data_IF_408375684222
#
_entry.id   IF_408375684222
#
_cell.length_a   1.000
_cell.length_b   1.000
_cell.length_c   1.000
_cell.angle_alpha   90.00
_cell.angle_beta   90.00
_cell.angle_gamma   90.00
#
_symmetry.space_group_name_H-M   'P 1'
#
loop_
_entity.id
_entity.type
_entity.pdbx_description
1 polymer ?
#
# COMPACT_ATOMS: atom_id res chain seq x y z
N UNK A 1 -11.11 -21.55 4.11
CA UNK A 1 -11.27 -22.65 4.07
C UNK A 1 -10.20 -23.40 5.11
N UNK A 2 -9.87 -25.31 4.63
CA UNK A 2 -9.23 -25.18 5.74
C UNK A 2 -8.16 -25.53 5.44
N UNK A 3 -6.67 -25.10 6.39
CA UNK A 3 -5.59 -24.94 6.62
C UNK A 3 -4.63 -26.11 5.50
N UNK A 4 -5.25 -27.44 5.45
CA UNK A 4 -4.97 -28.49 4.71
C UNK A 4 -4.87 -28.24 2.92
N UNK A 5 -6.00 -27.42 3.20
CA UNK A 5 -6.39 -26.93 1.61
C UNK A 5 -5.55 -26.07 0.83
N UNK A 6 -5.01 -25.25 1.77
CA UNK A 6 -4.11 -23.54 1.39
C UNK A 6 -2.80 -24.60 1.25
N UNK A 7 -2.57 -25.50 1.57
CA UNK A 7 -1.36 -26.13 1.74
C UNK A 7 -1.41 -27.27 0.09
N UNK A 8 -2.25 -27.93 -0.19
CA UNK A 8 -2.74 -28.45 -1.55
C UNK A 8 -2.67 -27.98 -2.39
N UNK A 9 -2.90 -26.57 -2.51
CA UNK A 9 -3.49 -25.23 -3.19
C UNK A 9 -2.13 -24.92 -3.73
N UNK A 10 -1.18 -24.70 -2.56
CA UNK A 10 0.11 -24.25 -2.60
C UNK A 10 1.00 -24.64 -3.89
N UNK A 11 1.16 -26.12 -3.41
CA UNK A 11 1.41 -27.29 -4.21
C UNK A 11 1.12 -27.05 -5.82
N UNK A 12 -0.17 -27.59 -5.58
CA UNK A 12 -1.32 -27.90 -6.99
C UNK A 12 -0.38 -26.80 -8.10
N UNK A 13 -0.52 -25.28 -7.62
CA UNK A 13 0.21 -23.82 -8.24
C UNK A 13 1.25 -24.15 -8.40
N UNK A 14 2.61 -24.73 -8.09
CA UNK A 14 3.53 -25.00 -8.10
C UNK A 14 4.27 -24.02 -7.46
N UNK A 15 3.76 -22.66 -6.61
CA UNK A 15 4.36 -22.00 -5.86
C UNK A 15 5.77 -22.06 -5.15
N UNK A 16 6.17 -23.26 -5.07
CA UNK A 16 7.39 -23.98 -4.50
C UNK A 16 8.15 -24.23 -5.68
N UNK A 17 7.93 -24.32 -7.05
CA UNK A 17 8.51 -24.93 -7.62
C UNK A 17 8.70 -26.55 -7.78
N UNK A 18 9.85 -27.62 -8.22
CA UNK A 18 10.00 -28.71 -7.92
C UNK A 18 10.34 -29.01 -6.94
N UNK A 19 10.26 -30.29 -6.05
CA UNK A 19 10.30 -30.83 -4.63
C UNK A 19 9.58 -32.43 -4.19
N UNK A 20 9.95 -32.47 -2.71
CA UNK A 20 8.82 -33.38 -2.16
C UNK A 20 8.18 -32.69 -1.12
N UNK A 21 6.90 -33.18 -1.16
CA UNK A 21 6.17 -32.26 0.08
C UNK A 21 5.81 -33.40 1.20
N UNK A 22 6.27 -33.04 2.41
CA UNK A 22 5.88 -33.87 3.71
C UNK A 22 5.33 -32.91 4.80
N UNK A 23 3.52 -33.68 5.18
CA UNK A 23 3.24 -32.56 6.07
C UNK A 23 3.34 -33.46 7.47
N UNK A 24 3.13 -32.39 8.10
CA UNK A 24 3.06 -32.38 9.49
C UNK A 24 4.27 -33.01 10.16
N UNK A 25 5.57 -32.32 10.10
CA UNK A 25 7.03 -33.10 10.37
C UNK A 25 6.98 -32.84 11.93
N UNK A 26 7.04 -33.59 12.80
CA UNK A 26 7.45 -33.58 14.27
C UNK A 26 8.86 -33.08 14.77
N UNK A 27 9.25 -31.62 14.94
CA UNK A 27 10.42 -31.01 15.32
C UNK A 27 10.31 -31.20 16.77
N UNK A 28 8.98 -31.65 17.64
CA UNK A 28 9.36 -31.30 19.31
C UNK A 28 10.54 -32.15 19.59
N UNK A 29 10.68 -31.81 20.96
CA UNK A 29 11.42 -33.28 21.56
C UNK A 29 10.73 -33.65 22.81
N UNK A 30 10.46 -32.91 23.64
CA UNK A 30 10.27 -32.94 24.52
C UNK A 30 8.39 -33.65 24.59
N UNK A 31 7.63 -32.56 23.71
CA UNK A 31 6.27 -33.05 23.72
C UNK A 31 6.22 -32.52 22.00
N UNK A 32 5.34 -33.47 21.03
CA UNK A 32 5.38 -33.18 19.45
C UNK A 32 4.59 -31.60 19.74
N UNK A 33 5.42 -31.27 18.31
CA UNK A 33 5.64 -29.83 17.76
C UNK A 33 5.77 -30.43 16.25
N UNK A 34 4.45 -29.74 15.98
CA UNK A 34 4.63 -30.09 14.14
C UNK A 34 4.83 -29.02 12.94
N UNK A 35 5.43 -29.17 11.92
CA UNK A 35 5.44 -28.27 11.14
C UNK A 35 4.47 -28.58 9.91
N UNK A 36 3.59 -27.54 9.56
CA UNK A 36 2.42 -28.19 8.88
C UNK A 36 2.96 -28.57 7.42
N UNK A 37 4.08 -27.80 6.57
CA UNK A 37 4.56 -28.61 5.61
C UNK A 37 6.21 -28.16 5.46
N UNK A 38 6.86 -29.24 5.70
CA UNK A 38 8.23 -29.52 4.68
C UNK A 38 7.90 -29.81 3.46
N UNK A 39 8.80 -28.61 2.82
CA UNK A 39 8.93 -29.07 0.90
C UNK A 39 10.50 -28.82 0.66
N UNK A 40 11.20 -30.09 0.77
CA UNK A 40 12.12 -29.93 0.33
C UNK A 40 12.58 -29.90 -1.52
N UNK A 41 13.85 -29.25 -1.48
CA UNK A 41 14.19 -28.92 -3.11
C UNK A 41 15.63 -29.62 -2.68
N UNK A 42 16.32 -29.46 -4.22
CA UNK A 42 17.67 -30.14 -4.25
C UNK A 42 18.57 -29.08 -3.25
N UNK A 43 19.10 -27.82 -3.14
CA UNK A 43 19.48 -27.00 -2.46
C UNK A 43 18.69 -26.23 -1.65
N UNK A 44 17.52 -26.03 -1.36
CA UNK A 44 17.24 -25.48 -0.13
C UNK A 44 15.52 -26.45 0.29
N UNK A 45 15.31 -26.38 1.50
CA UNK A 45 13.99 -26.58 2.35
C UNK A 45 13.05 -25.37 2.91
N UNK A 46 11.66 -25.63 2.31
CA UNK A 46 10.64 -24.63 3.09
C UNK A 46 10.52 -24.87 4.06
N UNK A 47 10.19 -24.52 5.64
CA UNK A 47 9.02 -24.67 6.67
C UNK A 47 7.99 -23.83 5.85
N UNK A 48 6.44 -24.63 5.90
CA UNK A 48 5.37 -23.94 6.01
C UNK A 48 4.38 -24.03 6.75
N UNK A 49 3.87 -22.59 7.12
CA UNK A 49 2.98 -22.79 8.60
C UNK A 49 1.56 -22.21 7.90
N UNK A 50 0.56 -22.78 7.78
CA UNK A 50 -0.83 -22.21 6.91
C UNK A 50 -1.51 -21.65 8.31
N UNK A 51 -2.07 -20.45 7.93
CA UNK A 51 -3.58 -20.17 8.36
C UNK A 51 -4.30 -19.42 7.44
N UNK A 52 -5.46 -19.26 7.68
CA UNK A 52 -6.90 -18.53 6.85
C UNK A 52 -6.27 -17.36 7.10
N UNK A 53 -6.33 -16.41 8.01
CA UNK A 53 -5.58 -15.47 8.02
C UNK A 53 -4.43 -15.28 8.61
N UNK A 54 -3.29 -14.35 8.04
CA UNK A 54 -2.14 -14.11 8.63
C UNK A 54 -1.81 -13.67 10.17
N UNK A 55 -1.44 -14.04 11.05
CA UNK A 55 -1.07 -13.52 12.00
C UNK A 55 0.06 -13.71 12.97
N UNK A 56 0.26 -12.96 14.26
CA UNK A 56 1.55 -13.19 14.84
C UNK A 56 2.02 -14.81 15.12
N UNK A 57 0.85 -15.57 15.97
CA UNK A 57 1.04 -17.07 15.81
C UNK A 57 2.16 -17.57 14.91
N UNK A 58 1.00 -17.33 13.47
CA UNK A 58 1.71 -18.14 12.40
C UNK A 58 3.18 -17.79 12.26
N UNK A 59 3.42 -16.40 12.40
CA UNK A 59 5.04 -15.89 12.47
C UNK A 59 6.05 -16.43 13.44
N UNK A 60 5.51 -16.43 14.59
CA UNK A 60 5.87 -16.74 16.27
C UNK A 60 6.29 -18.53 15.86
N UNK A 61 5.16 -19.24 15.14
CA UNK A 61 5.14 -20.78 15.09
C UNK A 61 6.52 -21.22 13.89
N UNK A 62 6.39 -20.27 12.52
CA UNK A 62 7.37 -20.75 11.88
C UNK A 62 8.79 -20.15 11.99
N UNK A 63 8.94 -19.32 12.97
CA UNK A 63 10.33 -18.72 13.39
C UNK A 63 11.16 -19.97 14.53
N UNK A 64 10.00 -20.34 15.64
CA UNK A 64 10.54 -21.47 16.13
C UNK A 64 10.65 -22.91 15.82
N UNK A 65 9.64 -23.41 15.15
CA UNK A 65 10.01 -24.20 14.03
C UNK A 65 11.26 -24.01 13.33
N UNK A 66 11.53 -23.51 12.44
CA UNK A 66 13.00 -23.34 12.07
C UNK A 66 14.07 -23.76 13.21
N UNK A 67 14.34 -23.27 14.45
CA UNK A 67 15.22 -23.75 15.32
C UNK A 67 15.44 -25.17 15.80
N UNK A 68 14.35 -25.22 15.74
CA UNK A 68 13.57 -26.82 16.58
C UNK A 68 14.25 -27.82 15.11
N UNK A 69 13.68 -27.59 14.09
CA UNK A 69 14.48 -28.38 12.61
C UNK A 69 15.99 -28.33 12.37
N UNK A 70 16.25 -27.66 12.78
CA UNK A 70 17.67 -27.28 12.80
C UNK A 70 18.61 -28.14 13.64
N UNK A 71 17.67 -28.21 15.00
CA UNK A 71 18.46 -29.28 15.78
C UNK A 71 18.53 -30.42 15.80
N UNK A 72 17.36 -30.96 14.84
CA UNK A 72 16.83 -32.25 14.54
C UNK A 72 17.68 -32.84 13.44
N UNK A 73 17.84 -31.77 12.27
CA UNK A 73 18.67 -32.30 10.68
C UNK A 73 19.58 -31.57 10.74
N UNK A 74 20.69 -32.43 10.21
CA UNK A 74 21.93 -32.15 9.59
C UNK A 74 21.60 -31.79 8.56
N UNK A 75 21.80 -31.02 7.72
CA UNK A 75 21.47 -30.65 6.25
C UNK A 75 22.61 -29.74 5.57
N UNK A 76 23.01 -28.89 5.11
CA UNK A 76 23.74 -28.31 3.83
C UNK A 76 22.72 -27.41 3.36
N UNK A 77 21.29 -28.00 2.51
CA UNK A 77 20.71 -27.16 2.46
C UNK A 77 20.64 -26.52 3.25
N UNK A 78 19.95 -24.90 2.31
CA UNK A 78 19.55 -23.57 2.61
C UNK A 78 17.96 -23.53 3.42
N UNK A 79 17.76 -23.13 4.47
CA UNK A 79 15.93 -23.49 4.99
C UNK A 79 15.69 -22.08 4.81
N UNK A 80 14.63 -22.07 4.34
CA UNK A 80 13.94 -21.05 3.75
C UNK A 80 12.18 -20.92 4.81
N UNK A 81 11.51 -19.92 4.96
CA UNK A 81 10.30 -20.15 5.70
C UNK A 81 9.21 -19.50 5.04
N UNK A 82 8.11 -19.78 4.97
CA UNK A 82 6.83 -19.58 4.22
C UNK A 82 5.55 -19.70 5.20
N UNK A 83 4.63 -18.52 4.84
CA UNK A 83 3.22 -18.73 5.52
C UNK A 83 2.52 -18.92 4.08
N UNK A 84 1.54 -19.88 3.96
CA UNK A 84 0.67 -19.54 3.48
C UNK A 84 -1.07 -19.33 4.13
N UNK A 85 -1.64 -17.99 3.26
CA UNK A 85 -3.14 -17.53 4.04
C UNK A 85 -3.77 -17.51 2.91
N UNK A 86 -5.34 -17.39 3.67
CA UNK A 86 -6.69 -16.68 2.33
C UNK A 86 -5.93 -15.10 2.10
N UNK A 87 -5.78 -14.80 3.86
CA UNK A 87 -5.96 -13.26 3.75
C UNK A 87 -4.69 -12.72 4.62
N UNK A 88 -3.96 -11.40 4.15
CA UNK A 88 -3.07 -11.16 4.71
C UNK A 88 -3.13 -9.91 6.03
N UNK A 89 -2.38 -9.89 6.39
CA UNK A 89 -2.50 -8.32 7.61
C UNK A 89 -1.42 -7.37 6.80
N UNK A 90 -1.34 -6.36 6.51
CA UNK A 90 0.22 -5.50 5.68
C UNK A 90 1.02 -5.26 7.03
N UNK A 91 0.84 -5.09 8.00
CA UNK A 91 2.11 -4.81 9.22
C UNK A 91 2.62 -5.97 9.59
N UNK A 92 2.15 -7.33 9.40
CA UNK A 92 2.10 -8.40 9.72
C UNK A 92 3.35 -8.94 8.36
N UNK A 93 2.81 -8.64 6.93
CA UNK A 93 3.56 -8.69 6.22
C UNK A 93 5.15 -8.19 6.04
N UNK A 94 4.48 -6.86 6.68
CA UNK A 94 5.82 -5.73 6.74
C UNK A 94 7.30 -6.82 7.51
N UNK A 95 5.99 -7.29 9.22
CA UNK A 95 7.56 -7.53 9.99
C UNK A 95 8.15 -9.10 9.45
N UNK A 96 7.58 -9.99 8.49
CA UNK A 96 7.56 -11.28 7.65
C UNK A 96 8.78 -11.07 6.88
N UNK A 97 8.75 -10.03 5.97
CA UNK A 97 9.37 -9.61 5.22
C UNK A 97 10.90 -9.28 5.64
N UNK A 98 10.71 -8.32 7.06
CA UNK A 98 12.03 -8.28 7.26
C UNK A 98 12.96 -9.29 8.21
N UNK A 99 12.39 -10.12 8.49
CA UNK A 99 12.62 -11.81 9.01
C UNK A 99 12.66 -12.70 7.52
N UNK A 100 12.81 -12.28 6.43
CA UNK A 100 13.22 -13.11 5.37
C UNK A 100 12.08 -13.97 5.42
N UNK A 101 10.97 -13.91 5.60
CA UNK A 101 10.07 -15.02 5.33
C UNK A 101 9.09 -14.89 4.44
N UNK A 102 8.49 -15.98 3.18
CA UNK A 102 7.41 -15.22 2.39
C UNK A 102 6.31 -15.70 2.89
N UNK A 103 5.45 -14.82 1.98
CA UNK A 103 3.99 -15.10 2.04
C UNK A 103 3.50 -15.37 0.99
N UNK A 104 2.78 -16.53 1.45
CA UNK A 104 1.47 -16.80 0.12
C UNK A 104 0.51 -16.72 -0.07
N UNK A 105 0.05 -15.42 0.05
CA UNK A 105 -1.63 -15.73 0.15
C UNK A 105 -2.41 -15.98 -1.49
N UNK A 106 -3.23 -17.05 -1.07
CA UNK A 106 -4.14 -17.87 -1.68
C UNK A 106 -5.57 -17.58 -1.85
N UNK A 107 -5.97 -17.23 -0.93
CA UNK A 107 -7.59 -16.41 -1.34
C UNK A 107 -7.79 -15.89 -2.82
N UNK A 108 -8.98 -16.36 -3.23
CA UNK A 108 -9.59 -15.31 -3.96
C UNK A 108 -9.65 -13.90 -3.74
N UNK A 109 -8.61 -13.59 -3.86
CA UNK A 109 -8.45 -11.60 -3.79
C UNK A 109 -10.05 -11.79 -5.08
N UNK A 110 -10.82 -11.23 -4.57
CA UNK A 110 -11.50 -10.26 -5.18
C UNK A 110 -10.62 -9.70 -6.06
N UNK A 111 -10.09 -9.68 -7.22
CA UNK A 111 -9.45 -8.85 -7.77
C UNK A 111 -10.41 -8.06 -7.97
N UNK A 112 -10.69 -6.85 -6.89
CA UNK A 112 -11.56 -5.81 -8.33
C UNK A 112 -10.24 -5.70 -9.35
N UNK A 113 -10.92 -6.40 -10.62
CA UNK A 113 -10.18 -6.91 -11.59
C UNK A 113 -8.70 -6.01 -11.86
N UNK A 114 -8.09 -6.15 -11.87
CA UNK A 114 -6.76 -5.82 -12.54
C UNK A 114 -6.75 -5.14 -13.66
N UNK A 115 -7.95 -4.31 -13.66
CA UNK A 115 -7.87 -3.57 -15.17
C UNK A 115 -6.84 -2.81 -15.55
N UNK A 116 -6.08 -3.84 -16.51
CA UNK A 116 -6.22 -3.02 -17.77
C UNK A 116 -5.25 -1.48 -18.13
N UNK A 117 -4.29 -1.48 -17.24
CA UNK A 117 -3.28 -0.26 -18.09
C UNK A 117 -4.10 1.01 -16.98
N UNK A 118 -4.69 1.18 -15.60
CA UNK A 118 -5.23 2.03 -15.10
C UNK A 118 -4.59 3.74 -15.33
N UNK A 119 -5.16 4.04 -16.43
CA UNK A 119 -4.20 5.87 -16.74
C UNK A 119 -4.10 6.22 -15.37
N UNK A 120 -2.78 6.78 -15.79
CA UNK A 120 -1.78 7.86 -15.12
C UNK A 120 -3.05 8.75 -14.27
N UNK A 121 -2.95 9.33 -13.33
CA UNK A 121 -4.14 9.67 -12.30
C UNK A 121 -3.31 10.95 -12.14
N UNK A 122 -4.41 11.98 -12.06
CA UNK A 122 -3.79 13.79 -11.71
C UNK A 122 -3.54 13.82 -10.08
N UNK A 123 -2.98 14.15 -9.22
CA UNK A 123 -2.60 13.96 -7.76
C UNK A 123 -3.15 15.19 -7.17
N UNK A 124 -3.51 16.61 -8.07
CA UNK A 124 -4.27 17.31 -7.74
C UNK A 124 -5.49 17.32 -7.82
N UNK A 125 -6.16 16.99 -8.99
CA UNK A 125 -7.83 17.16 -9.51
C UNK A 125 -8.58 15.99 -9.48
N UNK A 126 -7.55 14.39 -9.03
CA UNK A 126 -8.48 13.36 -9.60
C UNK A 126 -8.38 13.01 -10.57
N UNK A 127 -8.63 13.59 -11.94
CA UNK A 127 -8.95 13.17 -12.86
C UNK A 127 -7.87 12.31 -13.29
N UNK A 128 -8.18 10.94 -14.51
CA UNK A 128 -7.29 10.40 -15.40
C UNK A 128 -6.86 11.11 -16.41
N UNK A 129 -5.05 11.36 -16.90
CA UNK A 129 -4.51 11.65 -17.49
C UNK A 129 -4.54 11.40 -19.10
N UNK A 130 -4.51 11.64 -19.83
CA UNK A 130 -5.32 11.56 -21.16
C UNK A 130 -3.84 12.33 -21.93
N UNK A 131 -3.51 10.68 -23.09
CA UNK A 131 -2.24 11.14 -23.57
C UNK A 131 -2.38 11.80 -24.78
N UNK A 132 -1.24 12.68 -25.37
CA UNK A 132 -1.27 13.31 -26.56
C UNK A 132 0.07 13.83 -26.96
N UNK A 133 0.58 13.55 -27.87
CA UNK A 133 1.23 13.63 -28.46
C UNK A 133 2.93 13.25 -28.08
N UNK A 134 2.38 11.85 -27.13
CA UNK A 134 3.30 11.24 -25.85
C UNK A 134 3.39 11.56 -24.99
N UNK A 135 2.94 13.18 -24.46
CA UNK A 135 2.63 13.49 -23.09
C UNK A 135 1.41 13.33 -22.46
N UNK A 136 1.29 12.77 -21.12
CA UNK A 136 0.74 12.92 -20.11
C UNK A 136 -0.21 14.56 -19.88
N UNK A 137 -1.04 14.80 -20.41
CA UNK A 137 -2.11 15.89 -20.14
C UNK A 137 -3.41 16.07 -19.14
N UNK A 138 -3.29 16.54 -17.63
CA UNK A 138 -4.11 16.70 -17.13
C UNK A 138 -5.40 17.81 -17.20
N UNK A 139 -6.28 17.37 -18.45
CA UNK A 139 -7.00 18.88 -19.11
C UNK A 139 -7.74 19.47 -17.91
N UNK A 140 -7.90 19.09 -16.76
CA UNK A 140 -8.51 19.66 -15.99
C UNK A 140 -7.37 20.97 -15.23
N UNK A 141 -6.17 20.30 -15.36
CA UNK A 141 -5.03 21.01 -14.23
C UNK A 141 -4.58 22.39 -15.14
N UNK A 142 -4.51 21.55 -16.53
CA UNK A 142 -4.28 22.72 -17.56
C UNK A 142 -5.23 23.87 -17.77
N UNK A 143 -6.57 23.82 -17.65
CA UNK A 143 -7.44 25.22 -17.66
C UNK A 143 -6.96 25.41 -16.38
N UNK A 144 -7.25 25.08 -14.99
CA UNK A 144 -6.85 26.04 -13.72
C UNK A 144 -5.19 26.61 -13.71
N UNK A 145 -4.39 26.10 -14.47
CA UNK A 145 -2.84 26.59 -14.01
C UNK A 145 -2.51 26.38 -15.29
N UNK A 146 -2.83 25.87 -16.50
CA UNK A 146 -1.67 26.55 -18.05
C UNK A 146 -1.12 24.97 -17.90
N UNK A 147 -0.95 24.35 -16.76
CA UNK A 147 -0.06 23.38 -16.87
C UNK A 147 -0.74 21.80 -16.38
N UNK A 148 -0.54 20.84 -16.73
CA UNK A 148 -0.42 19.77 -15.65
C UNK A 148 0.59 19.51 -14.78
N UNK A 149 1.50 20.08 -14.29
CA UNK A 149 2.57 19.78 -13.91
C UNK A 149 3.75 19.45 -14.09
N UNK A 150 3.94 18.43 -13.16
CA UNK A 150 5.24 17.51 -13.45
C UNK A 150 4.34 15.54 -13.45
N UNK A 151 4.92 15.23 -14.30
CA UNK A 151 4.66 13.57 -14.32
C UNK A 151 6.01 13.09 -13.08
N UNK A 152 5.37 12.08 -12.51
CA UNK A 152 6.13 11.92 -11.45
C UNK A 152 5.27 9.88 -11.51
N UNK A 153 7.20 9.57 -10.87
CA UNK A 153 6.37 7.79 -10.23
C UNK A 153 6.47 7.86 -9.01
N UNK A 154 4.96 6.78 -8.77
CA UNK A 154 4.40 6.83 -7.23
C UNK A 154 6.05 5.66 -6.58
N UNK A 155 6.12 6.16 -5.71
CA UNK A 155 7.25 5.20 -4.51
C UNK A 155 6.82 4.07 -3.95
N UNK A 156 5.62 3.77 -3.95
CA UNK A 156 4.86 2.52 -3.47
C UNK A 156 4.59 1.94 -4.39
N UNK A 157 3.99 1.97 -6.08
CA UNK A 157 3.28 1.15 -6.72
C UNK A 157 4.03 1.35 -8.14
N UNK A 158 4.91 2.53 -8.27
CA UNK A 158 5.68 2.51 -9.55
C UNK A 158 4.65 3.22 -10.69
N UNK A 159 3.84 3.24 -10.12
CA UNK A 159 2.33 3.95 -11.10
C UNK A 159 2.97 5.58 -11.51
N UNK A 160 2.74 6.21 -12.68
CA UNK A 160 2.75 7.35 -13.31
C UNK A 160 1.48 8.27 -12.79
N UNK A 161 1.93 9.25 -11.86
CA UNK A 161 0.98 10.57 -11.76
C UNK A 161 1.39 11.61 -11.99
N UNK A 162 0.45 12.89 -12.38
CA UNK A 162 0.70 14.41 -12.47
C UNK A 162 0.45 14.54 -11.32
N UNK A 163 1.37 15.75 -10.72
CA UNK A 163 1.47 16.67 -9.73
C UNK A 163 1.83 18.19 -9.64
N UNK A 164 1.32 18.77 -9.39
CA UNK A 164 2.15 20.40 -9.61
C UNK A 164 2.72 20.74 -7.59
N UNK A 165 4.09 20.98 -8.13
CA UNK A 165 4.88 21.19 -6.91
C UNK A 165 4.40 22.02 -6.02
N UNK A 166 4.11 23.55 -6.41
CA UNK A 166 3.79 24.48 -6.03
C UNK A 166 2.54 24.56 -5.16
N UNK A 167 1.65 23.80 -5.91
CA UNK A 167 0.29 23.98 -5.61
C UNK A 167 0.45 23.14 -3.80
N UNK A 168 1.05 21.88 -4.67
CA UNK A 168 1.12 20.75 -3.16
C UNK A 168 1.73 21.68 -2.31
N UNK A 169 2.72 21.72 -2.37
CA UNK A 169 3.61 22.25 -1.16
C UNK A 169 2.90 23.34 -0.38
N UNK A 170 2.44 24.41 -0.85
CA UNK A 170 1.83 25.27 -0.37
C UNK A 170 0.88 25.24 0.54
N UNK A 171 -0.17 23.71 0.45
CA UNK A 171 -1.46 23.46 0.50
C UNK A 171 -1.19 22.30 1.79
N UNK A 172 -0.19 21.95 1.47
CA UNK A 172 0.14 20.29 2.28
C UNK A 172 1.13 20.40 3.32
N UNK A 173 2.17 21.55 3.09
CA UNK A 173 3.24 21.90 4.01
C UNK A 173 3.12 23.28 4.80
N UNK A 174 2.55 24.30 3.77
CA UNK A 174 2.24 25.79 4.07
C UNK A 174 1.24 25.97 4.74
N UNK A 175 -0.07 25.08 4.76
CA UNK A 175 -0.94 25.42 5.87
C UNK A 175 -0.78 25.51 7.85
N UNK A 176 -1.39 26.25 8.53
CA UNK A 176 -1.25 26.21 9.17
C UNK A 176 -2.81 27.08 10.04
N UNK A 177 -3.03 26.17 10.49
CA UNK A 177 -4.76 26.06 11.50
C UNK A 177 -4.41 27.15 12.41
N UNK A 178 -5.50 28.16 12.92
CA UNK A 178 -5.39 28.83 14.23
C UNK A 178 -4.51 28.50 15.12
N UNK A 179 -4.52 27.14 15.71
CA UNK A 179 -4.54 25.98 16.90
C UNK A 179 -3.41 25.67 16.72
N UNK A 180 -2.11 25.99 15.64
CA UNK A 180 -1.16 25.74 15.52
C UNK A 180 -1.02 23.81 14.69
N UNK A 181 -1.94 23.43 14.41
CA UNK A 181 -2.20 22.55 13.68
C UNK A 181 -1.79 22.54 12.23
N UNK A 182 -0.84 21.90 11.86
CA UNK A 182 -0.72 21.88 10.23
C UNK A 182 -1.21 20.78 9.37
N UNK A 183 -1.23 20.87 8.25
CA UNK A 183 -2.00 19.40 6.97
C UNK A 183 -0.94 18.49 6.99
N UNK A 184 -0.20 18.52 6.37
CA UNK A 184 1.01 17.35 6.88
C UNK A 184 2.40 17.75 7.26
N UNK A 185 2.63 16.90 8.15
CA UNK A 185 4.08 17.31 8.79
C UNK A 185 5.35 17.06 7.60
N UNK A 186 5.93 17.79 8.16
CA UNK A 186 6.91 17.90 6.75
C UNK A 186 7.77 16.61 6.52
N UNK A 187 7.63 15.26 7.54
CA UNK A 187 8.15 14.25 6.77
C UNK A 187 7.08 13.43 6.18
N UNK A 188 5.91 13.54 6.96
CA UNK A 188 4.53 13.14 5.58
C UNK A 188 4.65 13.67 4.72
N UNK A 189 4.89 15.16 4.49
CA UNK A 189 4.08 15.87 3.60
C UNK A 189 4.99 15.42 2.37
N UNK A 190 6.70 15.08 2.57
CA UNK A 190 7.53 14.55 1.88
C UNK A 190 7.30 13.18 0.78
N UNK A 191 6.66 12.30 1.61
CA UNK A 191 6.03 11.34 2.08
C UNK A 191 5.04 11.36 0.69
N UNK A 192 4.08 12.03 0.78
CA UNK A 192 2.82 12.04 0.40
C UNK A 192 2.94 12.86 -1.03
N UNK A 193 3.42 13.04 -1.42
CA UNK A 193 3.91 14.25 -2.64
C UNK A 193 4.46 13.33 -3.50
N UNK A 194 5.10 12.17 -3.13
CA UNK A 194 5.91 10.88 -4.01
C UNK A 194 4.65 9.45 -4.42
N UNK A 195 3.57 9.80 -3.58
CA UNK A 195 2.84 8.76 -3.57
C UNK A 195 1.72 9.17 -4.76
N UNK A 196 0.93 8.34 -5.73
CA UNK A 196 -0.18 8.53 -6.37
C UNK A 196 -1.28 9.02 -5.22
N UNK A 197 -2.86 9.28 -6.01
CA UNK A 197 -3.63 9.33 -4.94
C UNK A 197 -4.39 8.11 -4.40
N UNK A 198 -4.10 6.80 -5.55
CA UNK A 198 -4.87 5.46 -5.05
C UNK A 198 -3.37 4.74 -3.68
N UNK A 199 -1.96 5.17 -4.02
CA UNK A 199 -1.76 4.66 -2.55
C UNK A 199 -1.68 5.53 -1.54
N UNK A 200 -1.80 6.50 -1.30
CA UNK A 200 -2.48 7.54 -0.54
C UNK A 200 -3.59 7.11 -0.24
N UNK A 201 -4.73 6.80 -0.40
CA UNK A 201 -5.72 6.38 -0.09
C UNK A 201 -5.33 5.14 0.61
N UNK A 202 -4.50 4.34 0.14
CA UNK A 202 -4.56 2.94 1.10
C UNK A 202 -3.30 3.42 2.57
N UNK A 203 -2.82 4.35 2.26
CA UNK A 203 -2.10 4.47 3.23
C UNK A 203 -2.32 4.83 5.01
N UNK A 204 -2.24 3.88 5.84
CA UNK A 204 -2.70 3.99 6.80
C UNK A 204 -1.48 4.87 7.60
N UNK A 205 -0.41 4.73 6.95
CA UNK A 205 0.13 6.24 7.99
C UNK A 205 -0.46 7.87 7.65
N UNK A 206 -1.05 7.46 6.88
CA UNK A 206 -1.45 9.23 6.93
C UNK A 206 -2.82 9.35 7.41
N UNK A 207 -3.37 8.08 7.91
CA UNK A 207 -4.55 8.00 8.63
C UNK A 207 -4.76 8.28 10.22
N UNK A 208 -3.55 8.44 10.82
CA UNK A 208 -3.43 9.19 12.22
C UNK A 208 -3.14 10.72 12.16
N UNK A 209 -3.00 11.73 10.83
CA UNK A 209 -2.67 13.03 10.99
C UNK A 209 -3.58 14.36 10.46
N UNK A 210 -4.02 15.29 11.32
CA UNK A 210 -4.91 15.74 11.29
C UNK A 210 -6.08 15.64 11.65
N UNK A 211 -6.89 16.26 13.28
CA UNK A 211 -8.10 16.18 13.92
C UNK A 211 -8.81 14.77 13.63
N UNK A 212 -8.34 14.12 13.94
CA UNK A 212 -9.15 12.12 13.33
C UNK A 212 -9.49 11.97 12.33
N UNK A 213 -10.16 10.85 11.85
CA UNK A 213 -10.69 10.12 10.58
C UNK A 213 -10.96 10.97 9.78
N UNK A 214 -11.44 12.06 9.29
CA UNK A 214 -11.81 12.97 8.69
C UNK A 214 -11.19 13.17 7.28
N UNK A 215 -9.27 13.11 7.94
CA UNK A 215 -8.30 13.95 6.82
C UNK A 215 -7.63 12.73 6.10
N UNK A 216 -7.50 11.39 7.14
CA UNK A 216 -7.29 10.09 6.13
C UNK A 216 -6.95 9.32 5.50
N UNK A 217 -8.52 10.26 4.25
CA UNK A 217 -9.04 9.23 3.27
C UNK A 217 -8.94 10.20 2.33
N UNK A 218 -8.11 11.95 2.18
CA UNK A 218 -8.23 12.87 0.56
C UNK A 218 -6.61 12.44 0.27
N UNK A 219 -7.05 12.16 -1.21
CA UNK A 219 -6.35 11.19 -2.13
C UNK A 219 -5.73 12.58 -2.89
N UNK A 220 -6.24 13.42 -3.49
CA UNK A 220 -6.12 14.46 -4.05
C UNK A 220 -5.67 15.88 -3.26
N UNK A 221 -5.16 16.55 -3.71
CA UNK A 221 -5.11 18.43 -3.09
C UNK A 221 -6.91 18.76 -3.65
N UNK A 222 -7.55 18.40 -4.43
CA UNK A 222 -8.94 18.92 -4.90
C UNK A 222 -9.29 18.64 -3.41
N UNK A 223 -9.78 17.63 -2.63
CA UNK A 223 -9.79 16.76 -1.65
C UNK A 223 -9.63 17.44 -0.26
N UNK A 224 -8.42 17.73 0.08
CA UNK A 224 -7.92 18.51 1.04
C UNK A 224 -8.31 20.21 1.01
N UNK A 225 -8.73 20.91 -0.19
CA UNK A 225 -8.98 22.03 -0.41
C UNK A 225 -10.30 22.09 -0.31
N UNK A 226 -11.34 21.11 -0.59
CA UNK A 226 -12.72 20.71 -0.11
C UNK A 226 -12.37 20.55 1.07
N UNK A 227 -11.94 20.48 2.21
CA UNK A 227 -11.49 19.96 3.20
C UNK A 227 -11.62 20.81 4.39
N UNK A 228 -10.46 21.28 4.02
CA UNK A 228 -10.52 23.45 4.34
C UNK A 228 -11.72 23.89 4.16
N UNK A 229 -12.01 24.20 3.26
CA UNK A 229 -13.29 25.09 3.14
C UNK A 229 -14.39 24.42 4.37
N UNK A 230 -14.47 23.23 4.42
CA UNK A 230 -15.83 22.62 4.03
C UNK A 230 -15.52 23.09 6.10
N UNK A 231 -14.25 22.42 7.14
CA UNK A 231 -14.07 22.80 8.41
C UNK A 231 -13.80 24.27 8.39
N UNK A 232 -14.12 25.01 7.42
CA UNK A 232 -14.17 26.73 7.93
C UNK A 232 -13.00 27.17 8.55
N UNK A 233 -12.10 25.91 7.95
CA UNK A 233 -10.48 26.37 8.52
C UNK A 233 -9.39 27.68 7.68
N UNK A 234 -10.80 27.55 6.31
CA UNK A 234 -9.71 28.96 5.87
C UNK A 234 -10.78 29.16 4.84
N UNK A 235 -10.74 30.52 4.57
CA UNK A 235 -11.68 31.22 3.71
C UNK A 235 -11.36 30.65 2.10
N UNK A 236 -12.12 31.33 1.29
CA UNK A 236 -11.78 31.16 -0.16
C UNK A 236 -10.79 32.30 -0.60
N UNK A 237 -10.48 33.13 0.52
CA UNK A 237 -9.87 34.61 0.41
C UNK A 237 -8.31 34.03 0.43
N UNK A 238 -8.55 32.98 1.67
CA UNK A 238 -7.16 33.12 2.08
C UNK A 238 -6.25 31.98 0.69
N UNK A 239 -7.04 30.81 0.25
CA UNK A 239 -6.32 30.26 -0.45
C UNK A 239 -5.87 30.70 -1.75
N UNK A 240 -6.99 31.92 -2.26
CA UNK A 240 -6.84 33.02 -3.15
C UNK A 240 -5.19 33.84 -2.83
N UNK A 241 -5.13 34.37 -1.85
CA UNK A 241 -3.94 34.91 -1.31
C UNK A 241 -2.36 33.85 -1.18
N UNK A 242 -2.80 32.49 -1.28
CA UNK A 242 -2.13 31.29 -1.92
C UNK A 242 -1.22 31.33 -3.09
N UNK A 243 -2.09 31.92 -4.12
CA UNK A 243 -1.92 31.51 -5.72
C UNK A 243 -2.23 30.23 -6.07
N UNK A 244 -3.42 29.85 -5.01
CA UNK A 244 -5.03 29.00 -5.75
C UNK A 244 -6.07 29.97 -6.51
N UNK A 245 -6.33 29.39 -8.14
CA UNK A 245 -7.24 30.11 -8.61
C UNK A 245 -8.80 29.94 -7.51
N UNK A 246 -9.34 30.79 -7.97
CA UNK A 246 -10.46 31.24 -7.50
C UNK A 246 -11.43 30.35 -7.89
N UNK A 247 -11.45 29.95 -9.52
CA UNK A 247 -11.96 28.87 -9.94
C UNK A 247 -11.75 27.44 -9.83
N UNK A 248 -10.47 26.96 -9.95
CA UNK A 248 -10.21 26.09 -9.03
C UNK A 248 -10.86 25.58 -7.93
N UNK A 249 -11.18 26.94 -6.85
CA UNK A 249 -11.34 26.39 -5.76
C UNK A 249 -12.98 26.25 -5.48
N UNK A 250 -13.49 27.19 -6.34
CA UNK A 250 -15.18 26.48 -6.97
C UNK A 250 -14.98 25.66 -7.27
N UNK A 251 -14.31 24.89 -8.10
CA UNK A 251 -14.70 23.38 -8.24
C UNK A 251 -14.03 22.42 -7.39
N UNK A 252 -13.16 22.66 -6.75
CA UNK A 252 -12.84 21.95 -5.82
C UNK A 252 -14.47 21.47 -4.44
N UNK A 253 -15.21 23.06 -4.69
CA UNK A 253 -16.10 22.60 -3.75
C UNK A 253 -17.45 22.13 -4.59
N UNK A 254 -17.34 21.91 -5.69
CA UNK A 254 -18.63 21.28 -6.63
C UNK A 254 -19.55 22.43 -7.21
N UNK A 255 -19.20 24.10 -6.97
CA UNK A 255 -19.60 24.72 -7.39
C UNK A 255 -19.58 25.30 -8.97
N UNK A 256 -18.44 24.79 -9.74
CA UNK A 256 -18.26 24.75 -10.80
C UNK A 256 -18.02 23.25 -11.72
N UNK A 257 -18.33 23.54 -12.51
CA UNK A 257 -17.93 21.74 -13.54
C UNK A 257 -16.89 22.88 -14.68
N UNK A 258 -16.51 21.49 -14.91
CA UNK A 258 -15.33 22.13 -16.29
C UNK A 258 -16.37 20.88 -17.26
N UNK A 259 -16.60 21.61 -18.93
CA UNK A 259 -17.23 20.79 -19.56
C UNK A 259 -16.22 20.54 -20.67
#
# INVERSE_FOLDING_TARGET
MDEKKLLDELIEKGLLGKGEAQFEVNVGMKEPKYIDLVFEKEDETWLIEAKNILNYKALGQVLSYKGLYLQKVVSSKSVRLGIVCEKSDPDIEQACKKQGIKIFVLGKVKEEPETSQQGAICGVCGESLKERDGELICEVCKHFFETTGRIDECIECHNKFAHLPAIIDDIVTGIRFSDGRVVLSIKNAKRWKWMCPKCRKKSRFLTSLIGGEEWSNKETTKEIIRAIIKSKSMTIKDLEDRGIPREFIEYCIGKRKIH
#
